data_IF_033205058966
#
_entry.id   IF_033205058966
#
_cell.length_a   1.000
_cell.length_b   1.000
_cell.length_c   1.000
_cell.angle_alpha   90.00
_cell.angle_beta   90.00
_cell.angle_gamma   90.00
#
_symmetry.space_group_name_H-M   'P 1'
#
loop_
_entity.id
_entity.type
_entity.pdbx_description
1 polymer ?
#
# COMPACT_ATOMS: atom_id res chain seq x y z
N UNK A 1 4.27 -33.11 -101.44
CA UNK A 1 3.61 -31.67 -101.41
C UNK A 1 1.86 -31.31 -100.65
N UNK A 2 2.36 -30.53 -99.65
CA UNK A 2 1.14 -30.38 -98.21
C UNK A 2 1.56 -29.06 -98.06
N UNK A 3 0.42 -28.61 -97.91
CA UNK A 3 0.37 -27.14 -97.06
C UNK A 3 -0.24 -26.93 -95.62
N UNK A 4 0.56 -26.79 -95.25
CA UNK A 4 0.34 -26.11 -93.81
C UNK A 4 -0.91 -25.59 -92.89
N UNK A 5 -0.86 -26.24 -92.13
CA UNK A 5 -1.97 -25.64 -91.13
C UNK A 5 -1.17 -25.05 -89.44
N UNK A 6 -2.08 -24.22 -89.00
CA UNK A 6 -1.24 -23.10 -88.13
C UNK A 6 -1.36 -23.85 -86.73
N UNK A 7 0.25 -23.54 -86.12
CA UNK A 7 0.22 -23.95 -85.18
C UNK A 7 -0.24 -22.36 -84.15
N UNK A 8 -0.82 -22.32 -83.21
CA UNK A 8 -1.28 -21.27 -82.20
C UNK A 8 -1.11 -22.11 -80.91
N UNK A 9 -0.97 -20.99 -79.71
CA UNK A 9 -0.32 -21.56 -78.42
C UNK A 9 -1.66 -21.66 -77.47
N UNK A 10 -1.42 -22.07 -76.80
CA UNK A 10 -2.08 -22.18 -75.20
C UNK A 10 -2.20 -21.12 -74.57
N UNK A 11 -3.12 -21.20 -74.45
CA UNK A 11 -3.84 -19.25 -73.44
C UNK A 11 -2.76 -19.34 -72.75
N UNK A 12 -2.44 -17.95 -72.55
CA UNK A 12 -1.63 -17.29 -71.44
C UNK A 12 -2.80 -17.19 -70.17
N UNK A 13 -2.45 -17.61 -68.85
CA UNK A 13 -2.97 -17.49 -67.89
C UNK A 13 -1.93 -16.46 -67.24
N UNK A 14 -2.50 -15.45 -66.44
CA UNK A 14 -1.56 -14.42 -65.99
C UNK A 14 -0.96 -14.49 -65.11
N UNK A 15 0.31 -14.13 -65.00
CA UNK A 15 1.58 -14.30 -64.16
C UNK A 15 1.31 -13.28 -63.08
N UNK A 16 0.61 -13.20 -62.03
CA UNK A 16 0.48 -12.51 -60.78
C UNK A 16 2.18 -12.23 -60.34
N UNK A 17 2.63 -10.98 -60.91
CA UNK A 17 3.68 -10.33 -60.51
C UNK A 17 3.98 -11.33 -58.49
N UNK A 18 4.64 -11.07 -58.73
CA UNK A 18 5.98 -11.42 -57.02
C UNK A 18 5.14 -10.09 -56.11
N UNK A 19 4.51 -10.47 -55.27
CA UNK A 19 4.34 -8.73 -54.58
C UNK A 19 5.00 -9.75 -53.54
N UNK A 20 6.15 -9.02 -52.89
CA UNK A 20 6.65 -8.72 -51.53
C UNK A 20 5.56 -8.83 -50.73
N UNK A 21 6.13 -9.75 -49.41
CA UNK A 21 5.21 -9.67 -48.29
C UNK A 21 5.39 -8.92 -47.86
N UNK A 22 5.03 -7.52 -47.77
CA UNK A 22 5.07 -6.52 -46.88
C UNK A 22 4.57 -6.89 -45.95
N UNK A 23 5.39 -7.13 -45.01
CA UNK A 23 4.51 -7.46 -43.51
C UNK A 23 3.96 -5.86 -43.21
N UNK A 24 2.42 -5.65 -43.39
CA UNK A 24 1.91 -5.00 -42.67
C UNK A 24 1.74 -5.18 -41.04
N UNK A 25 2.65 -4.26 -40.24
CA UNK A 25 2.36 -4.09 -39.11
C UNK A 25 1.50 -3.94 -38.85
N UNK A 26 0.70 -5.12 -37.98
CA UNK A 26 -0.41 -4.65 -37.22
C UNK A 26 -0.37 -2.69 -36.55
N UNK A 27 -0.58 -2.02 -36.48
CA UNK A 27 -0.69 -0.75 -36.59
C UNK A 27 -2.26 -0.52 -35.63
N UNK A 28 -2.76 -1.63 -35.45
CA UNK A 28 -4.35 -1.05 -34.76
C UNK A 28 -5.02 -2.21 -34.23
N UNK A 29 -4.07 -2.79 -33.22
CA UNK A 29 -4.81 -3.51 -31.83
C UNK A 29 -4.13 -2.29 -30.85
N UNK A 30 -3.94 -1.45 -30.75
CA UNK A 30 -4.22 -0.56 -29.33
C UNK A 30 -5.16 -0.07 -28.76
N UNK A 31 -6.15 -0.64 -28.80
CA UNK A 31 -7.31 -0.15 -28.26
C UNK A 31 -8.17 -1.51 -27.69
N UNK A 32 -8.14 -1.24 -26.00
CA UNK A 32 -8.30 -2.23 -25.36
C UNK A 32 -7.98 -3.18 -25.05
N UNK A 33 -6.72 -3.09 -24.53
CA UNK A 33 -6.54 -4.12 -23.09
C UNK A 33 -7.34 -3.97 -22.14
N UNK A 34 -8.78 -3.87 -22.12
CA UNK A 34 -9.65 -4.01 -20.91
C UNK A 34 -8.63 -4.81 -19.81
N UNK A 35 -8.47 -3.98 -18.81
CA UNK A 35 -8.07 -4.90 -17.21
C UNK A 35 -8.99 -5.51 -16.72
N UNK A 36 -9.22 -7.06 -17.36
CA UNK A 36 -10.39 -7.74 -17.22
C UNK A 36 -10.24 -8.46 -15.43
N UNK A 37 -9.09 -8.42 -15.02
CA UNK A 37 -8.57 -8.77 -13.75
C UNK A 37 -8.81 -7.33 -12.50
N UNK A 38 -9.85 -7.60 -11.97
CA UNK A 38 -10.10 -6.54 -11.13
C UNK A 38 -9.34 -6.76 -9.93
N UNK A 39 -8.40 -5.74 -9.38
CA UNK A 39 -7.78 -5.85 -8.14
C UNK A 39 -8.19 -4.71 -7.50
N UNK A 40 -7.44 -5.16 -5.73
CA UNK A 40 -7.63 -3.74 -4.90
C UNK A 40 -6.67 -2.94 -4.97
N UNK A 41 -6.87 -1.72 -4.37
CA UNK A 41 -5.63 -0.36 -4.46
C UNK A 41 -5.73 0.05 -3.47
N UNK A 42 -5.01 0.03 -2.23
CA UNK A 42 -4.75 0.78 -0.91
C UNK A 42 -3.92 2.15 -0.72
N UNK A 43 -4.73 3.25 -0.72
CA UNK A 43 -4.29 4.82 -0.84
C UNK A 43 -4.39 5.16 0.50
N UNK A 44 -3.38 5.55 1.16
CA UNK A 44 -3.30 6.53 2.58
C UNK A 44 -3.93 7.92 2.12
N UNK A 45 -4.64 8.39 2.70
CA UNK A 45 -5.84 9.94 2.59
C UNK A 45 -4.92 10.63 3.45
N UNK A 46 -4.12 11.83 3.47
CA UNK A 46 -3.82 12.58 4.98
C UNK A 46 -4.86 13.60 5.21
N UNK A 47 -4.58 12.90 6.54
CA UNK A 47 -5.71 14.06 7.52
C UNK A 47 -4.73 14.35 8.67
N UNK A 48 -3.93 14.85 8.74
CA UNK A 48 -2.89 15.52 9.32
C UNK A 48 -2.98 16.18 10.57
N UNK A 49 -3.83 15.31 11.16
CA UNK A 49 -3.66 16.11 13.12
C UNK A 49 -3.03 14.99 14.12
N UNK A 50 -1.67 15.71 13.98
CA UNK A 50 -0.51 15.25 14.78
C UNK A 50 -0.53 15.58 16.21
N UNK A 51 -0.37 14.73 16.94
CA UNK A 51 -0.04 15.28 18.24
C UNK A 51 1.43 14.67 18.90
N UNK A 52 1.78 14.68 20.62
CA UNK A 52 2.42 14.15 21.24
C UNK A 52 1.50 13.74 22.47
N UNK A 53 1.67 12.18 23.04
CA UNK A 53 0.96 12.02 23.84
C UNK A 53 2.20 11.49 24.80
N UNK A 54 2.21 12.06 26.29
CA UNK A 54 2.49 11.11 27.18
C UNK A 54 1.80 10.28 27.94
N UNK A 55 2.33 9.07 27.83
CA UNK A 55 1.44 8.21 28.63
C UNK A 55 2.37 7.09 29.41
N UNK A 56 2.72 6.98 30.85
CA UNK A 56 2.52 5.67 31.96
C UNK A 56 2.60 4.47 31.02
N UNK A 57 3.27 3.60 31.19
CA UNK A 57 3.97 2.74 31.14
C UNK A 57 2.71 1.62 31.69
N UNK A 58 1.90 1.99 32.75
CA UNK A 58 0.86 0.72 33.09
C UNK A 58 -0.78 0.92 32.61
N UNK A 59 -0.41 2.23 31.57
CA UNK A 59 -1.70 2.45 30.73
C UNK A 59 -1.42 1.63 29.52
N UNK A 60 -0.17 1.41 29.11
CA UNK A 60 0.12 0.75 27.89
C UNK A 60 0.66 -0.43 27.55
N UNK A 61 0.43 -1.57 28.96
CA UNK A 61 0.46 -2.66 29.19
C UNK A 61 0.27 -3.40 27.76
N UNK A 62 -1.30 -3.21 27.46
CA UNK A 62 -1.82 -4.03 26.42
C UNK A 62 -0.83 -3.59 25.00
N UNK A 63 -0.97 -2.41 24.54
CA UNK A 63 0.04 -2.31 23.61
C UNK A 63 2.03 -2.64 23.51
N UNK A 64 2.22 -3.03 24.83
CA UNK A 64 3.62 -3.34 25.09
C UNK A 64 3.21 -5.06 24.88
N UNK A 65 2.15 -5.62 25.24
CA UNK A 65 2.09 -6.78 24.45
C UNK A 65 1.75 -7.27 23.46
N UNK A 66 1.38 -5.87 22.10
CA UNK A 66 1.48 -6.23 21.37
C UNK A 66 2.23 -5.94 20.34
N UNK A 67 3.30 -5.36 20.99
CA UNK A 67 4.64 -4.91 20.69
C UNK A 67 4.59 -3.31 19.75
N UNK A 68 3.51 -2.52 20.84
CA UNK A 68 3.15 -1.50 19.72
C UNK A 68 4.45 -0.35 20.09
N UNK A 69 5.25 -0.45 21.35
CA UNK A 69 6.53 0.47 21.76
C UNK A 69 7.72 -0.31 21.16
N UNK A 70 8.72 1.08 21.54
CA UNK A 70 10.41 0.61 21.09
C UNK A 70 10.57 -0.53 22.32
N UNK A 71 11.86 -1.17 21.67
CA UNK A 71 12.31 -2.00 22.63
C UNK A 71 12.74 -1.45 24.12
N UNK A 72 12.82 -0.23 24.00
CA UNK A 72 13.56 0.38 25.26
C UNK A 72 12.18 0.26 26.29
N UNK A 73 10.78 0.02 26.06
CA UNK A 73 10.08 0.12 26.67
C UNK A 73 10.04 -1.05 27.63
N UNK A 74 10.72 -2.18 26.89
CA UNK A 74 10.93 -3.54 27.80
C UNK A 74 11.48 -3.19 29.04
N UNK A 75 12.49 -2.76 29.31
CA UNK A 75 13.21 -2.15 30.50
C UNK A 75 12.09 -1.29 31.95
N UNK A 76 11.01 -0.34 30.72
CA UNK A 76 10.89 0.32 31.59
C UNK A 76 9.46 0.04 32.71
N UNK A 77 9.47 0.77 33.52
CA UNK A 77 8.41 0.57 35.20
C UNK A 77 6.89 1.34 34.69
N UNK A 78 6.14 0.35 35.16
CA UNK A 78 5.05 0.88 35.67
C UNK A 78 4.49 2.28 35.50
N UNK A 79 5.78 3.18 36.36
CA UNK A 79 5.15 4.42 36.19
C UNK A 79 6.26 5.31 35.60
N UNK A 80 7.04 4.69 34.72
CA UNK A 80 7.73 5.16 33.15
C UNK A 80 7.23 6.00 32.01
N UNK A 81 7.08 7.09 32.04
CA UNK A 81 6.24 8.19 30.62
C UNK A 81 7.16 7.48 29.36
N UNK A 82 5.90 7.06 28.70
CA UNK A 82 6.04 6.81 26.93
C UNK A 82 5.97 8.24 26.37
N UNK A 83 6.62 8.73 25.28
CA UNK A 83 6.18 9.77 24.45
C UNK A 83 6.17 9.36 23.33
N UNK A 84 4.33 9.40 22.75
CA UNK A 84 3.91 8.81 21.79
C UNK A 84 3.47 9.21 20.73
N UNK A 85 4.06 9.61 19.55
CA UNK A 85 3.43 10.72 18.06
C UNK A 85 1.72 9.98 17.41
N UNK A 86 1.58 10.66 17.67
CA UNK A 86 -0.21 10.15 17.46
C UNK A 86 -0.82 10.68 16.33
N UNK A 87 -1.06 10.11 15.05
CA UNK A 87 -1.81 10.44 14.18
C UNK A 87 -2.88 9.32 13.65
N UNK A 88 -3.43 10.13 12.96
CA UNK A 88 -5.09 9.14 11.77
C UNK A 88 -4.28 8.52 10.91
N UNK A 89 -4.69 7.28 10.50
CA UNK A 89 -4.77 6.82 9.36
C UNK A 89 -6.18 6.66 8.13
N UNK A 90 -5.65 6.83 7.51
CA UNK A 90 -7.37 6.47 6.21
C UNK A 90 -6.73 5.87 5.06
N UNK A 91 -6.91 4.74 5.29
CA UNK A 91 -6.68 3.61 3.69
C UNK A 91 -8.12 3.68 2.71
N UNK A 92 -7.59 3.83 1.43
CA UNK A 92 -8.69 4.12 0.81
C UNK A 92 -8.30 2.54 -0.11
N UNK A 93 -9.68 1.94 -0.79
CA UNK A 93 -9.56 0.79 -1.44
C UNK A 93 -10.10 1.74 -2.79
N UNK A 94 -9.32 2.21 -3.77
CA UNK A 94 -9.64 2.37 -5.02
C UNK A 94 -9.31 1.73 -6.31
N UNK A 95 -9.26 0.06 -6.26
CA UNK A 95 -8.88 -0.84 -6.87
C UNK A 95 -10.41 -0.67 -7.46
N UNK A 96 -10.77 -2.33 -8.23
CA UNK A 96 -12.04 -2.85 -8.76
C UNK A 96 -12.39 -4.12 -7.99
N UNK A 97 -11.73 -4.49 -6.59
CA UNK A 97 -11.48 -5.54 -6.16
C UNK A 97 -11.43 -5.49 -4.37
N UNK A 98 -11.72 -6.18 -3.95
CA UNK A 98 -12.41 -6.44 -2.64
C UNK A 98 -10.64 -6.54 -2.30
N UNK A 99 -10.07 -5.50 -1.29
CA UNK A 99 -8.74 -6.15 -0.25
C UNK A 99 -9.00 -6.69 0.82
N UNK A 100 -8.46 -8.32 0.39
CA UNK A 100 -8.75 -9.24 1.51
C UNK A 100 -7.66 -9.45 2.55
N UNK A 101 -7.50 -10.12 3.93
CA UNK A 101 -6.57 -10.62 4.19
C UNK A 101 -5.98 -12.54 3.53
N UNK A 102 -5.21 -12.07 3.35
CA UNK A 102 -4.17 -12.78 2.55
C UNK A 102 -4.15 -14.51 3.42
N UNK A 103 -4.10 -14.35 5.02
CA UNK A 103 -4.49 -15.23 5.70
C UNK A 103 -5.46 -16.32 6.20
N UNK A 104 -5.96 -17.62 5.83
CA UNK A 104 -7.45 -17.91 6.10
C UNK A 104 -7.67 -17.45 7.79
N UNK A 105 -9.11 -17.35 8.28
CA UNK A 105 -9.43 -17.09 9.69
C UNK A 105 -9.04 -17.93 10.54
N UNK A 106 -8.54 -19.17 10.42
CA UNK A 106 -7.90 -20.52 11.43
C UNK A 106 -6.65 -19.51 11.98
N UNK A 107 -6.20 -18.50 11.24
CA UNK A 107 -4.70 -17.82 11.26
C UNK A 107 -4.97 -16.30 12.01
N UNK A 108 -6.12 -16.03 12.00
CA UNK A 108 -6.09 -14.92 12.58
C UNK A 108 -5.67 -14.88 14.54
N UNK A 109 -4.98 -14.09 14.39
CA UNK A 109 -4.64 -13.70 15.84
C UNK A 109 -5.56 -12.88 16.63
N UNK A 110 -5.89 -13.51 18.23
CA UNK A 110 -7.11 -12.71 19.02
C UNK A 110 -6.03 -11.85 19.81
N UNK A 111 -6.74 -10.71 19.62
CA UNK A 111 -6.37 -9.16 20.84
C UNK A 111 -6.97 -8.85 21.37
N UNK A 112 -6.81 -9.81 22.67
CA UNK A 112 -7.56 -9.52 24.04
C UNK A 112 -7.42 -8.24 24.32
N UNK A 113 -7.15 -7.10 24.26
CA UNK A 113 -6.44 -5.88 24.89
C UNK A 113 -7.62 -5.06 23.42
N UNK A 114 -8.11 -5.85 22.24
CA UNK A 114 -9.29 -4.96 21.46
C UNK A 114 -10.22 -5.97 21.30
N UNK A 115 -9.97 -6.50 22.02
CA UNK A 115 -11.31 -7.68 21.69
C UNK A 115 -12.01 -8.14 20.42
N UNK A 116 -10.99 -8.36 19.49
CA UNK A 116 -11.41 -9.02 18.08
C UNK A 116 -10.15 -9.25 17.63
N UNK A 117 -10.32 -10.01 16.17
CA UNK A 117 -9.13 -10.72 15.34
C UNK A 117 -8.28 -9.60 14.63
N UNK A 118 -7.45 -9.82 14.52
CA UNK A 118 -6.26 -9.54 13.57
C UNK A 118 -6.09 -10.11 12.66
N UNK A 119 -6.46 -9.97 11.35
CA UNK A 119 -6.24 -10.40 9.74
C UNK A 119 -5.52 -10.52 9.05
N UNK A 120 -4.52 -9.30 9.51
CA UNK A 120 -3.07 -9.70 8.79
C UNK A 120 -2.13 -8.81 9.87
N UNK A 121 -0.64 -9.77 9.71
CA UNK A 121 0.34 -9.46 10.92
C UNK A 121 1.21 -8.26 10.89
N UNK A 122 0.41 -7.58 9.13
CA UNK A 122 1.22 -6.33 9.13
C UNK A 122 1.07 -5.49 7.93
N UNK A 123 -0.34 -5.10 8.17
CA UNK A 123 -1.21 -4.10 7.45
C UNK A 123 -0.65 -2.78 6.81
N UNK A 124 0.03 -2.22 7.42
CA UNK A 124 0.81 -0.94 7.52
C UNK A 124 2.29 -0.79 8.24
N UNK A 125 3.18 -0.04 8.07
CA UNK A 125 4.31 0.14 8.64
C UNK A 125 4.49 1.36 8.56
N UNK A 126 4.94 2.03 9.63
CA UNK A 126 5.32 3.51 10.13
C UNK A 126 6.70 3.03 10.73
N UNK A 127 7.54 4.06 9.17
CA UNK A 127 8.72 4.86 9.91
C UNK A 127 8.62 6.30 10.49
N UNK A 128 9.75 6.77 11.48
CA UNK A 128 9.88 7.98 11.13
C UNK A 128 11.71 8.22 11.05
N UNK A 129 12.21 9.22 10.27
CA UNK A 129 13.22 9.14 9.46
C UNK A 129 13.68 11.22 9.76
N UNK A 130 14.79 11.14 9.68
CA UNK A 130 15.74 12.26 10.45
C UNK A 130 15.38 12.52 8.57
N UNK A 131 15.19 13.80 8.88
CA UNK A 131 14.45 14.65 7.72
C UNK A 131 15.85 14.91 6.69
N UNK A 132 17.20 15.19 7.25
CA UNK A 132 18.29 15.58 6.65
C UNK A 132 18.96 13.95 6.01
N UNK A 133 19.44 12.91 6.83
CA UNK A 133 19.91 11.84 6.37
C UNK A 133 19.05 10.96 5.74
N UNK A 134 17.67 10.93 6.16
CA UNK A 134 16.35 10.00 5.49
C UNK A 134 17.20 8.29 6.53
N UNK A 135 17.68 8.40 7.56
CA UNK A 135 17.96 7.26 7.96
C UNK A 135 16.56 7.19 9.15
N UNK A 136 16.32 6.16 9.82
CA UNK A 136 14.96 5.64 10.57
C UNK A 136 15.88 6.05 11.80
N UNK A 137 14.96 7.04 12.59
CA UNK A 137 15.33 7.75 14.08
C UNK A 137 14.55 7.22 15.08
N UNK A 138 13.44 6.41 14.60
CA UNK A 138 12.73 5.77 15.64
C UNK A 138 12.30 3.73 15.11
N UNK A 139 12.24 2.82 16.07
CA UNK A 139 12.18 1.83 15.97
C UNK A 139 10.39 1.86 15.13
N UNK A 140 10.26 1.06 13.94
CA UNK A 140 9.47 1.37 12.89
C UNK A 140 8.19 0.12 13.36
N UNK A 141 7.21 0.79 13.46
CA UNK A 141 5.73 0.30 14.22
C UNK A 141 5.20 -0.41 12.82
N UNK A 142 4.92 -2.03 13.50
CA UNK A 142 3.67 -2.88 12.50
C UNK A 142 2.40 -2.57 13.31
N UNK A 143 1.88 -1.73 12.40
CA UNK A 143 0.24 -1.60 12.51
C UNK A 143 -0.54 -3.18 12.12
N UNK A 144 -1.09 -3.83 12.94
CA UNK A 144 -1.51 -5.11 12.77
C UNK A 144 -3.00 -4.62 12.83
N UNK A 145 -4.12 -4.23 12.34
CA UNK A 145 -5.33 -3.77 12.34
C UNK A 145 -6.68 -4.69 11.46
N UNK A 146 -7.92 -4.45 12.51
CA UNK A 146 -8.61 -5.19 11.48
C UNK A 146 -9.33 -4.86 10.57
N UNK A 147 -9.56 -5.47 9.31
CA UNK A 147 -9.63 -4.71 7.63
C UNK A 147 -11.36 -4.75 8.36
N UNK A 148 -11.72 -2.99 8.07
CA UNK A 148 -13.37 -2.95 7.23
C UNK A 148 -13.45 -1.86 6.55
N UNK A 149 -14.72 -2.02 6.15
CA UNK A 149 -15.54 -0.43 5.61
C UNK A 149 -15.77 0.35 6.54
N UNK A 150 -15.25 1.47 6.53
CA UNK A 150 -15.65 2.33 8.05
C UNK A 150 -16.06 3.71 7.24
N UNK A 151 -15.81 3.51 6.17
CA UNK A 151 -17.30 4.95 5.36
C UNK A 151 -16.86 4.64 3.64
N UNK A 152 -17.40 5.16 3.37
CA UNK A 152 -17.82 5.04 1.47
C UNK A 152 -17.77 6.07 0.59
N UNK A 153 -17.43 6.32 -0.33
CA UNK A 153 -17.74 6.95 -1.58
C UNK A 153 -18.93 7.28 -1.90
N UNK A 154 -20.01 8.06 -2.09
CA UNK A 154 -21.10 8.33 -2.87
C UNK A 154 -21.90 6.90 -3.60
N UNK A 155 -22.27 6.12 -3.33
CA UNK A 155 -22.91 5.21 -4.42
C UNK A 155 -22.35 3.53 -3.89
N UNK A 156 -21.26 3.59 -2.90
CA UNK A 156 -20.60 2.29 -2.39
C UNK A 156 -21.33 2.19 -1.28
N UNK A 157 -21.00 1.00 -0.82
CA UNK A 157 -22.13 0.62 0.49
C UNK A 157 -20.39 -0.73 1.09
N UNK A 158 -21.01 -0.59 2.63
CA UNK A 158 -19.84 -1.14 3.55
C UNK A 158 -20.07 -2.30 3.12
N UNK A 159 -19.36 -3.45 3.51
CA UNK A 159 -20.15 -4.73 3.31
C UNK A 159 -18.79 -5.35 4.48
N UNK A 160 -17.57 -4.86 4.91
CA UNK A 160 -17.21 -5.58 6.40
C UNK A 160 -16.96 -5.16 7.23
N UNK A 161 -17.25 -5.63 7.93
CA UNK A 161 -16.95 -5.06 9.53
C UNK A 161 -16.33 -6.15 10.36
N UNK A 162 -15.29 -5.36 11.45
CA UNK A 162 -15.28 -6.12 12.54
C UNK A 162 -15.76 -7.09 13.52
N UNK A 163 -16.82 -6.76 13.73
CA UNK A 163 -18.08 -7.25 14.60
C UNK A 163 -18.87 -8.02 14.35
N UNK A 164 -18.86 -7.97 12.82
CA UNK A 164 -19.67 -9.29 11.97
C UNK A 164 -18.57 -10.19 11.79
N UNK A 165 -17.63 -10.34 12.07
CA UNK A 165 -16.29 -11.08 12.22
C UNK A 165 -16.27 -11.48 10.56
N UNK A 166 -16.32 -10.68 9.56
CA UNK A 166 -16.06 -10.83 8.14
C UNK A 166 -14.97 -9.39 7.99
N UNK A 167 -13.59 -9.78 7.59
CA UNK A 167 -12.88 -8.89 7.17
C UNK A 167 -12.41 -8.64 5.79
N UNK A 168 -12.48 -7.06 5.79
CA UNK A 168 -11.73 -6.79 4.45
C UNK A 168 -12.00 -5.50 4.02
N UNK A 169 -11.77 -4.63 2.50
CA UNK A 169 -11.70 -3.53 2.38
C UNK A 169 -12.50 -2.94 1.14
N UNK A 170 -13.52 -2.82 0.73
CA UNK A 170 -14.31 -2.73 -0.44
C UNK A 170 -14.08 -1.78 -1.24
N UNK A 171 -13.96 -1.94 -2.49
CA UNK A 171 -14.00 -0.83 -3.56
C UNK A 171 -14.55 0.52 -3.49
N UNK A 172 -14.02 1.60 -3.46
CA UNK A 172 -14.77 3.26 -3.35
C UNK A 172 -14.50 3.02 -1.66
N UNK A 173 -14.55 2.07 -0.63
CA UNK A 173 -14.67 2.21 0.91
C UNK A 173 -13.21 2.85 1.39
N UNK A 174 -12.87 3.17 2.57
CA UNK A 174 -11.86 3.62 3.50
C UNK A 174 -12.16 2.66 4.82
N UNK A 175 -11.04 2.48 4.88
CA UNK A 175 -10.18 2.07 6.25
C UNK A 175 -9.85 3.20 7.26
N UNK A 176 -10.51 3.64 8.17
CA UNK A 176 -10.27 4.55 8.91
C UNK A 176 -9.66 4.20 10.61
N UNK A 177 -8.38 4.76 10.52
CA UNK A 177 -8.12 4.73 12.23
C UNK A 177 -8.12 5.71 12.57
N UNK A 178 -8.42 6.09 13.86
CA UNK A 178 -8.28 7.94 14.72
C UNK A 178 -7.17 7.42 15.40
N UNK A 179 -6.59 8.48 15.73
CA UNK A 179 -5.76 8.75 16.58
C UNK A 179 -5.65 8.66 17.81
N UNK A 180 -6.36 8.31 18.37
CA UNK A 180 -6.66 7.40 19.93
C UNK A 180 -6.87 6.11 19.75
N UNK A 181 -6.50 5.12 18.84
CA UNK A 181 -6.96 3.86 18.84
C UNK A 181 -5.57 3.22 19.44
N UNK A 182 -5.16 2.45 20.34
CA UNK A 182 -4.19 1.96 20.62
C UNK A 182 -3.51 1.47 19.25
N UNK A 183 -1.89 1.72 19.72
CA UNK A 183 -1.02 1.53 18.75
C UNK A 183 -0.79 2.16 17.36
N UNK A 184 -1.55 3.29 17.52
CA UNK A 184 -2.11 3.83 16.11
C UNK A 184 -0.97 5.33 16.19
N UNK A 185 0.57 5.04 16.64
CA UNK A 185 1.35 5.44 16.72
C UNK A 185 3.02 5.20 16.49
N UNK A 186 3.97 6.24 16.28
CA UNK A 186 5.19 6.11 16.65
C UNK A 186 5.77 6.11 17.95
N UNK A 187 6.20 5.13 19.05
CA UNK A 187 7.21 5.73 20.09
C UNK A 187 8.27 6.47 19.81
N UNK A 188 8.42 7.91 20.31
CA UNK A 188 9.41 8.48 19.94
C UNK A 188 10.42 8.58 21.36
N UNK A 189 10.18 7.85 22.11
CA UNK A 189 10.64 8.68 23.61
C UNK A 189 12.02 8.70 23.67
N UNK A 190 12.67 7.91 22.82
CA UNK A 190 14.20 7.94 22.67
C UNK A 190 14.69 9.16 21.20
N UNK A 191 13.72 9.50 20.64
CA UNK A 191 13.90 10.59 19.83
C UNK A 191 13.85 12.32 20.76
N UNK A 192 15.10 13.03 19.92
CA UNK A 192 15.09 14.29 20.37
C UNK A 192 14.27 15.16 19.49
N UNK A 193 14.03 16.65 19.78
CA UNK A 193 13.38 17.74 19.01
C UNK A 193 14.08 18.00 17.93
N UNK A 194 13.61 18.07 16.62
CA UNK A 194 13.98 17.74 15.37
C UNK A 194 13.16 17.88 14.47
N UNK A 195 13.29 17.88 13.30
CA UNK A 195 12.50 17.98 11.99
C UNK A 195 13.24 16.29 11.12
N UNK A 196 12.16 15.62 10.96
CA UNK A 196 11.49 14.31 10.68
C UNK A 196 10.87 14.62 9.21
N UNK A 197 10.83 13.15 9.00
CA UNK A 197 9.83 12.63 7.70
C UNK A 197 8.93 11.19 8.05
N UNK A 198 8.01 11.90 8.37
CA UNK A 198 6.94 10.64 8.75
C UNK A 198 6.26 9.51 7.70
N UNK A 199 7.08 8.13 7.41
CA UNK A 199 6.69 7.59 6.10
C UNK A 199 6.02 6.52 7.16
N UNK A 200 4.53 6.57 6.09
CA UNK A 200 3.51 4.92 6.35
C UNK A 200 3.52 4.40 5.22
N UNK A 201 4.49 3.10 5.30
CA UNK A 201 3.95 2.50 4.08
C UNK A 201 2.59 1.03 4.25
N UNK A 202 1.37 1.16 2.95
CA UNK A 202 0.68 -0.03 3.67
C UNK A 202 0.75 -1.09 2.56
N UNK A 203 0.13 -2.24 2.83
CA UNK A 203 0.94 -3.37 2.26
C UNK A 203 2.33 -3.55 2.40
N UNK A 204 3.05 -3.47 3.25
CA UNK A 204 4.89 -3.23 2.86
C UNK A 204 5.25 -4.59 2.38
N UNK A 205 4.81 -5.39 2.77
CA UNK A 205 5.29 -6.89 2.21
C UNK A 205 4.76 -7.45 1.03
N UNK A 206 3.29 -6.89 0.72
CA UNK A 206 2.92 -7.29 -0.84
C UNK A 206 1.99 -8.19 -0.77
N UNK A 207 2.01 -8.76 0.56
CA UNK A 207 1.15 -10.13 0.78
C UNK A 207 -0.08 -10.10 0.27
N UNK A 208 -1.05 -8.87 -0.24
CA UNK A 208 -2.18 -8.55 -1.08
C UNK A 208 -1.97 -8.42 -2.32
N UNK A 209 -2.43 -8.83 -3.70
CA UNK A 209 -2.23 -8.42 -4.65
C UNK A 209 -2.87 -7.14 -4.62
N UNK A 210 -2.31 -6.27 -5.89
CA UNK A 210 -2.97 -4.68 -5.75
C UNK A 210 -2.56 -4.26 -7.38
N UNK A 211 -3.11 -4.08 -7.78
CA UNK A 211 -3.24 -2.64 -9.57
C UNK A 211 -1.92 -2.21 -9.37
N UNK A 212 -1.97 -1.66 -8.29
CA UNK A 212 -0.94 -0.17 -8.24
C UNK A 212 -0.14 -0.64 -7.03
N UNK A 213 1.28 -0.88 -6.53
CA UNK A 213 1.70 -0.79 -5.52
C UNK A 213 2.82 0.78 -5.63
N UNK A 214 2.92 1.22 -6.30
CA UNK A 214 3.53 2.54 -6.37
C UNK A 214 3.41 3.68 -5.69
N UNK A 215 1.84 3.67 -5.10
CA UNK A 215 1.06 4.19 -4.99
C UNK A 215 0.92 4.46 -2.81
N UNK A 216 1.26 2.91 -2.41
CA UNK A 216 1.18 2.70 -1.20
C UNK A 216 2.22 3.47 -0.15
N UNK A 217 2.97 4.36 -0.37
CA UNK A 217 4.02 5.07 0.49
C UNK A 217 3.28 6.82 0.50
N UNK A 218 3.51 7.32 1.61
CA UNK A 218 2.85 8.37 2.05
C UNK A 218 4.26 9.13 3.06
N UNK A 219 4.42 10.24 2.64
CA UNK A 219 5.35 10.88 3.42
C UNK A 219 4.89 12.04 3.91
N UNK A 220 5.02 12.44 5.15
CA UNK A 220 5.13 14.07 5.77
C UNK A 220 6.24 14.79 5.92
N UNK A 221 6.63 15.83 6.19
CA UNK A 221 7.04 16.57 7.39
C UNK A 221 6.75 16.65 8.39
N UNK A 222 7.56 16.20 9.21
CA UNK A 222 7.32 16.51 10.98
C UNK A 222 8.01 17.19 11.52
N UNK A 223 7.68 18.02 12.05
CA UNK A 223 8.47 18.79 13.39
C UNK A 223 7.85 19.16 14.83
N UNK A 224 8.98 18.05 15.20
CA UNK A 224 8.78 17.65 16.95
C UNK A 224 10.06 18.77 17.65
N UNK A 225 8.98 19.67 18.99
CA UNK A 225 9.59 20.50 19.52
C UNK A 225 9.46 19.58 20.89
N UNK A 226 9.80 18.56 21.44
CA UNK A 226 9.94 18.05 22.37
C UNK A 226 8.31 17.79 23.61
N UNK A 227 7.26 18.23 23.37
CA UNK A 227 6.17 18.60 23.55
C UNK A 227 4.78 18.51 22.34
N UNK A 228 5.18 19.04 21.54
CA UNK A 228 4.20 19.18 20.26
C UNK A 228 5.05 18.62 19.26
N UNK A 229 3.95 17.98 17.96
CA UNK A 229 4.54 17.72 16.95
C UNK A 229 3.18 18.19 15.56
N UNK A 230 3.88 18.74 15.10
CA UNK A 230 3.24 19.09 13.26
C UNK A 230 3.62 18.44 12.43
N UNK A 231 2.56 17.72 11.65
CA UNK A 231 2.88 16.86 10.61
C UNK A 231 2.09 18.03 8.98
N UNK A 232 2.98 18.58 8.10
CA UNK A 232 2.96 19.01 7.24
C UNK A 232 3.02 18.58 5.74
N UNK A 233 3.07 19.00 4.89
CA UNK A 233 3.36 18.78 3.30
C UNK A 233 3.34 16.76 3.17
N UNK A 234 2.29 16.49 3.25
CA UNK A 234 1.99 14.77 3.21
C UNK A 234 2.04 15.20 1.50
N UNK A 235 2.36 13.61 0.79
CA UNK A 235 2.62 13.01 -0.32
C UNK A 235 2.50 11.89 -0.73
N UNK A 236 2.12 11.45 -2.03
CA UNK A 236 2.60 9.65 -2.42
C UNK A 236 4.04 9.68 -2.48
N UNK A 237 4.50 9.12 -2.53
CA UNK A 237 6.14 8.97 -2.65
C UNK A 237 6.06 7.94 -3.42
N UNK A 238 5.68 8.11 -5.12
CA UNK A 238 5.35 7.52 -6.30
C UNK A 238 6.83 6.38 -6.38
N UNK A 239 6.74 5.04 -6.15
CA UNK A 239 7.89 4.03 -6.23
C UNK A 239 7.94 3.63 -7.79
N UNK A 240 8.62 4.06 -8.76
CA UNK A 240 9.24 3.83 -9.86
C UNK A 240 9.60 2.24 -9.68
N UNK A 241 8.45 1.08 -10.28
CA UNK A 241 8.90 -0.45 -10.32
C UNK A 241 9.30 -0.59 -11.69
N UNK A 242 10.44 -0.76 -11.68
CA UNK A 242 11.33 -1.20 -13.06
C UNK A 242 11.07 -3.06 -12.98
N UNK A 243 10.27 -2.91 -13.90
CA UNK A 243 9.89 -4.18 -14.20
C UNK A 243 11.43 -5.41 -14.83
N UNK A 244 11.79 -6.12 -13.87
CA UNK A 244 12.95 -6.61 -14.34
C UNK A 244 12.40 -8.47 -13.98
N UNK A 245 11.77 -8.95 -15.04
CA UNK A 245 11.17 -10.21 -15.30
C UNK A 245 12.20 -10.95 -14.32
N UNK A 246 11.40 -11.52 -13.54
CA UNK A 246 11.87 -12.95 -12.84
C UNK A 246 12.98 -12.08 -11.93
N UNK A 247 13.06 -12.81 -10.50
CA UNK A 247 14.42 -13.15 -9.47
C UNK A 247 14.84 -11.90 -8.99
N UNK A 248 14.11 -11.68 -7.59
CA UNK A 248 14.29 -10.57 -6.47
C UNK A 248 14.24 -9.18 -7.24
N UNK A 249 13.21 -9.02 -6.36
CA UNK A 249 13.09 -7.40 -6.58
C UNK A 249 13.83 -6.34 -5.59
N UNK A 250 15.02 -5.66 -6.15
CA UNK A 250 15.40 -4.89 -5.73
C UNK A 250 15.10 -3.77 -5.54
N UNK A 251 14.35 -3.16 -4.74
CA UNK A 251 13.72 -1.78 -5.06
C UNK A 251 14.70 -0.27 -5.22
N UNK A 252 14.39 0.21 -6.18
CA UNK A 252 15.56 1.02 -6.65
C UNK A 252 14.51 2.62 -6.36
N UNK A 253 15.18 3.41 -5.57
CA UNK A 253 14.58 4.84 -5.24
C UNK A 253 14.66 5.62 -6.20
N UNK A 254 13.73 6.43 -6.56
CA UNK A 254 14.16 7.59 -7.37
C UNK A 254 13.29 8.95 -6.41
N UNK A 255 14.55 9.55 -6.27
CA UNK A 255 13.85 10.98 -5.53
C UNK A 255 13.80 12.26 -6.97
N UNK A 256 12.51 12.80 -6.72
CA UNK A 256 12.73 13.98 -7.73
C UNK A 256 11.78 15.17 -6.76
#
# INVERSE_FOLDING_TARGET
MTPTTPTNPPGTVPITRTTTTTIRTDREAHRHITDTVRRSECVWRPAVSTYVQRVPMYNLRCAAEENCLASSAANARDYDTRVLLRFPQRVKNQGTADFLPSRPRYAWEWHSCHNHYHSMSEFSHYDLLDSSTQQRVAEGHKASFCLEDTSCDSGYYRRYACTSHTQGLSPGCYDTYSADIDCQWIDITDVQPGRYTLKITVNPGFQVPESDFSNNIVRCDVHYTGNYAHASGCFFFLVIQTLEKHSNLKTFCCCY
#
